data_IF_015391486747
#
_entry.id   IF_015391486747
#
_cell.length_a   1.000
_cell.length_b   1.000
_cell.length_c   1.000
_cell.angle_alpha   90.00
_cell.angle_beta   90.00
_cell.angle_gamma   90.00
#
_symmetry.space_group_name_H-M   'P 1'
#
loop_
_entity.id
_entity.type
_entity.pdbx_description
1 polymer ?
#
# COMPACT_ATOMS: atom_id res chain seq x y z
N UNK A 1 -18.40 58.24 10.05
CA UNK A 1 -16.75 57.36 9.81
C UNK A 1 -16.68 57.08 10.31
N UNK A 2 -16.75 55.68 11.19
CA UNK A 2 -16.56 54.45 10.31
C UNK A 2 -15.13 53.97 10.35
N UNK A 3 -15.58 52.51 11.01
CA UNK A 3 -13.75 51.51 10.43
C UNK A 3 -13.41 51.52 12.41
N UNK A 4 -14.30 51.09 12.89
CA UNK A 4 -14.51 49.25 13.20
C UNK A 4 -13.36 48.49 13.16
N UNK A 5 -12.44 48.28 14.35
CA UNK A 5 -12.09 46.56 14.39
C UNK A 5 -12.98 45.68 13.42
N UNK A 6 -11.57 44.96 12.95
CA UNK A 6 -11.48 43.51 12.40
C UNK A 6 -10.50 43.60 11.58
N UNK A 7 -9.22 43.17 12.54
CA UNK A 7 -8.75 41.75 11.67
C UNK A 7 -8.40 41.03 13.12
N UNK A 8 -9.42 40.92 13.13
CA UNK A 8 -8.99 39.00 14.18
C UNK A 8 -9.00 37.89 13.05
N UNK A 9 -7.27 37.95 12.76
CA UNK A 9 -6.83 36.90 11.95
C UNK A 9 -7.69 35.78 12.47
N UNK A 10 -8.43 35.11 12.05
CA UNK A 10 -8.50 33.77 11.68
C UNK A 10 -7.49 33.08 11.23
N UNK A 11 -6.85 32.78 12.22
CA UNK A 11 -5.91 31.38 12.54
C UNK A 11 -6.64 30.23 12.63
N UNK A 12 -6.81 29.77 11.63
CA UNK A 12 -7.78 28.67 11.57
C UNK A 12 -7.53 27.58 12.20
N UNK A 13 -8.25 26.57 13.01
CA UNK A 13 -7.65 25.84 14.07
C UNK A 13 -6.66 25.08 13.28
N UNK A 14 -5.93 24.52 13.32
CA UNK A 14 -5.24 23.68 12.41
C UNK A 14 -6.08 22.45 12.30
N UNK A 15 -6.49 22.11 11.02
CA UNK A 15 -7.07 20.78 10.51
C UNK A 15 -6.05 19.74 11.19
N UNK A 16 -7.22 18.84 11.81
CA UNK A 16 -6.40 17.53 12.46
C UNK A 16 -6.09 16.96 11.76
N UNK A 17 -4.98 15.96 12.05
CA UNK A 17 -4.57 14.87 10.54
C UNK A 17 -5.17 14.12 10.48
N UNK A 18 -5.07 13.56 9.06
CA UNK A 18 -5.94 13.06 8.56
C UNK A 18 -4.66 11.90 7.55
N UNK A 19 -4.80 10.85 7.46
CA UNK A 19 -4.16 9.28 6.87
C UNK A 19 -4.27 9.35 5.59
N UNK A 20 -5.24 9.89 5.07
CA UNK A 20 -6.15 9.62 4.03
C UNK A 20 -5.34 11.12 2.81
N UNK A 21 -5.80 12.00 3.27
CA UNK A 21 -4.93 13.53 3.16
C UNK A 21 -3.51 13.53 2.95
N UNK A 22 -2.86 13.15 3.80
CA UNK A 22 -0.98 12.74 3.86
C UNK A 22 -0.47 11.79 2.90
N UNK A 23 -1.61 10.56 2.38
CA UNK A 23 -1.56 9.40 1.35
C UNK A 23 -1.17 10.18 0.24
N UNK A 24 -2.57 10.89 -0.20
CA UNK A 24 -3.06 11.47 -1.54
C UNK A 24 -2.14 12.67 -1.69
N UNK A 25 -1.74 13.48 -0.70
CA UNK A 25 -0.80 14.68 -1.07
C UNK A 25 0.38 13.97 -1.52
N UNK A 26 1.22 12.71 -0.72
CA UNK A 26 2.18 11.89 -1.03
C UNK A 26 2.28 11.64 -2.07
N UNK A 27 1.27 10.98 -2.84
CA UNK A 27 0.98 10.47 -4.08
C UNK A 27 1.03 11.32 -5.34
N UNK A 28 0.33 12.56 -5.34
CA UNK A 28 0.72 13.66 -5.86
C UNK A 28 1.88 14.44 -6.18
N UNK A 29 2.56 14.47 -5.35
CA UNK A 29 4.08 14.67 -5.41
C UNK A 29 4.74 13.71 -5.76
N UNK A 30 4.88 12.42 -5.39
CA UNK A 30 5.69 11.59 -6.10
C UNK A 30 4.74 11.68 -8.08
N UNK A 31 4.11 11.56 -8.35
CA UNK A 31 3.12 11.57 -9.63
C UNK A 31 3.81 12.81 -10.22
N UNK A 32 4.14 13.77 -9.88
CA UNK A 32 5.30 14.97 -10.60
C UNK A 32 6.33 14.81 -10.62
N UNK A 33 7.03 14.24 -9.33
CA UNK A 33 8.23 13.82 -9.50
C UNK A 33 9.24 13.00 -10.31
N UNK A 34 8.04 11.92 -10.16
CA UNK A 34 8.73 10.91 -10.83
C UNK A 34 8.59 10.93 -12.42
N UNK A 35 7.59 11.85 -12.87
CA UNK A 35 7.36 12.55 -14.28
C UNK A 35 8.51 13.14 -14.95
N UNK A 36 8.89 14.16 -14.14
CA UNK A 36 10.10 14.93 -14.36
C UNK A 36 11.37 14.65 -13.82
N UNK A 37 11.81 13.16 -13.26
CA UNK A 37 12.56 13.11 -12.47
C UNK A 37 14.33 13.38 -12.84
N UNK A 38 14.07 13.51 -14.50
CA UNK A 38 15.24 13.40 -15.10
C UNK A 38 16.13 14.96 -15.07
N UNK A 39 15.43 15.82 -15.14
CA UNK A 39 14.98 17.57 -15.29
C UNK A 39 15.24 17.71 -13.46
N UNK A 40 15.23 16.28 -12.48
CA UNK A 40 15.30 16.82 -11.15
C UNK A 40 16.75 17.23 -10.27
N UNK A 41 16.81 18.34 -9.66
CA UNK A 41 18.12 18.31 -9.40
C UNK A 41 18.24 17.89 -7.26
N UNK A 42 16.82 17.63 -7.19
CA UNK A 42 17.25 17.36 -5.61
C UNK A 42 16.15 16.19 -5.66
N UNK A 43 16.00 15.11 -6.50
CA UNK A 43 15.04 13.35 -6.45
C UNK A 43 15.59 13.17 -5.15
N UNK A 44 16.93 12.83 -4.58
CA UNK A 44 16.74 12.14 -3.84
C UNK A 44 15.96 12.56 -1.85
N UNK A 45 16.64 14.00 -1.81
CA UNK A 45 15.32 14.58 -0.90
C UNK A 45 14.13 14.67 -0.50
N UNK A 46 13.44 15.28 -1.99
CA UNK A 46 12.56 14.98 -2.07
C UNK A 46 11.39 13.60 -2.43
N UNK A 47 11.86 12.74 -2.85
CA UNK A 47 11.87 11.21 -2.25
C UNK A 47 11.76 10.93 -0.74
N UNK A 48 12.74 11.13 -0.08
CA UNK A 48 13.15 11.16 1.62
C UNK A 48 11.67 11.68 2.16
N UNK A 49 11.43 13.22 1.75
CA UNK A 49 10.50 13.67 2.14
C UNK A 49 9.38 12.73 1.95
N UNK A 50 8.81 12.57 0.90
CA UNK A 50 7.57 11.79 0.44
C UNK A 50 7.34 10.52 1.50
N UNK A 51 8.65 9.89 1.19
CA UNK A 51 8.53 9.00 2.49
C UNK A 51 8.41 9.37 3.98
N UNK A 52 9.49 10.35 4.34
CA UNK A 52 8.57 10.87 5.64
C UNK A 52 7.27 10.95 5.51
N UNK A 53 6.32 11.68 4.99
CA UNK A 53 4.92 11.58 5.05
C UNK A 53 4.68 10.40 4.92
N UNK A 54 4.55 9.28 4.35
CA UNK A 54 4.18 7.87 4.49
C UNK A 54 4.60 7.92 5.87
N UNK A 55 5.31 7.57 6.64
CA UNK A 55 6.06 7.15 7.86
C UNK A 55 5.14 7.99 8.88
N UNK A 56 4.33 9.38 8.40
CA UNK A 56 3.69 9.91 9.22
C UNK A 56 2.83 9.42 9.13
N UNK A 57 2.11 9.23 7.65
CA UNK A 57 0.52 8.50 7.74
C UNK A 57 0.74 7.01 8.96
N UNK A 58 1.54 6.53 8.93
CA UNK A 58 1.83 5.17 9.16
C UNK A 58 1.76 5.43 10.76
N UNK A 59 2.37 6.56 11.57
CA UNK A 59 2.39 6.87 13.21
C UNK A 59 1.27 7.74 13.35
N UNK A 60 0.59 8.38 12.27
CA UNK A 60 -1.24 8.33 12.88
C UNK A 60 -1.79 7.36 12.67
N UNK A 61 -2.36 6.56 11.59
CA UNK A 61 -2.68 5.12 12.13
C UNK A 61 -2.37 4.56 10.70
N UNK A 62 -1.55 3.03 11.02
CA UNK A 62 -1.54 1.75 10.22
C UNK A 62 -2.51 1.09 9.77
N UNK A 63 -3.49 1.22 10.46
CA UNK A 63 -4.58 0.38 10.39
C UNK A 63 -5.37 1.51 9.24
N UNK A 64 -5.49 2.34 9.17
CA UNK A 64 -6.31 3.16 8.09
C UNK A 64 -5.58 3.09 7.07
N UNK A 65 -3.68 2.86 7.19
CA UNK A 65 -2.80 3.20 6.16
C UNK A 65 -3.39 1.69 5.08
N UNK A 66 -3.19 0.79 5.90
CA UNK A 66 -3.33 -0.26 5.66
C UNK A 66 -4.63 -0.57 4.35
N UNK A 67 -6.04 0.25 5.25
CA UNK A 67 -7.04 -0.05 4.96
C UNK A 67 -7.59 0.64 3.55
N UNK A 68 -6.41 2.04 3.21
CA UNK A 68 -6.29 2.23 2.26
C UNK A 68 -5.70 1.83 0.52
N UNK A 69 -4.80 1.15 1.05
CA UNK A 69 -4.30 -0.39 0.42
C UNK A 69 -6.01 -1.25 -0.42
N UNK A 70 -6.25 -2.06 0.26
CA UNK A 70 -7.05 -2.93 0.08
C UNK A 70 -8.33 -2.32 -0.29
N UNK A 71 -8.84 -1.07 0.28
CA UNK A 71 -9.88 -0.23 -0.35
C UNK A 71 -9.48 0.53 -1.16
N UNK A 72 -8.77 0.60 -2.18
CA UNK A 72 -8.15 1.85 -3.35
C UNK A 72 -7.86 3.13 -3.11
N UNK A 73 -7.90 3.71 -1.88
CA UNK A 73 -8.31 5.27 -1.63
C UNK A 73 -7.29 5.89 -2.20
N UNK A 74 -5.77 5.49 -3.05
CA UNK A 74 -5.00 6.14 -3.05
C UNK A 74 -4.85 6.40 -4.39
N UNK A 75 -5.05 8.38 -4.70
CA UNK A 75 -5.19 8.48 -6.11
C UNK A 75 -3.93 8.66 -6.49
N UNK A 76 -3.61 8.77 -8.05
CA UNK A 76 -2.52 9.30 -9.02
C UNK A 76 -2.78 8.27 -9.94
N UNK A 77 -2.29 7.28 -10.87
CA UNK A 77 -2.39 6.08 -11.70
C UNK A 77 -1.92 4.81 -10.89
N UNK A 78 -2.29 4.12 -11.88
CA UNK A 78 -2.02 2.68 -11.17
C UNK A 78 -0.39 2.66 -10.62
N UNK A 79 0.37 3.14 -11.40
CA UNK A 79 1.82 3.07 -11.30
C UNK A 79 2.00 3.83 -10.24
N UNK A 80 2.41 5.26 -9.95
CA UNK A 80 2.21 6.06 -8.72
C UNK A 80 1.57 5.50 -7.81
N UNK A 81 0.32 4.70 -7.37
CA UNK A 81 -0.37 4.11 -6.46
C UNK A 81 0.37 2.90 -5.88
N UNK A 82 0.26 2.41 -6.79
CA UNK A 82 1.28 0.78 -6.32
C UNK A 82 2.61 1.48 -5.52
N UNK A 83 3.34 2.01 -6.68
CA UNK A 83 4.82 2.78 -5.26
C UNK A 83 4.22 3.03 -4.20
N UNK A 84 3.27 3.99 -3.91
CA UNK A 84 2.81 4.60 -2.68
C UNK A 84 2.58 2.91 -1.66
N UNK A 85 1.68 2.14 -2.04
CA UNK A 85 1.43 1.19 -1.41
C UNK A 85 2.12 -0.09 -1.05
N UNK A 86 3.24 -0.24 -2.05
CA UNK A 86 4.50 -0.91 -1.75
C UNK A 86 5.13 -0.24 -0.73
N UNK A 87 5.73 0.20 -0.62
CA UNK A 87 6.35 1.71 0.43
C UNK A 87 5.07 1.57 1.97
N UNK A 88 4.26 2.22 1.66
CA UNK A 88 3.94 1.41 3.11
C UNK A 88 3.74 0.14 3.75
N UNK A 89 3.62 -0.54 2.90
CA UNK A 89 3.58 -1.95 3.16
C UNK A 89 4.91 -2.35 3.87
N UNK A 90 5.76 -1.71 2.79
CA UNK A 90 7.43 -2.31 3.66
C UNK A 90 7.90 -1.74 4.33
N UNK A 91 7.58 -0.51 4.41
CA UNK A 91 7.76 0.63 5.64
C UNK A 91 7.25 0.10 7.28
N UNK A 92 5.75 -0.64 7.15
CA UNK A 92 5.47 -0.83 7.84
C UNK A 92 5.93 -2.31 8.67
N UNK A 93 5.88 -3.29 7.53
CA UNK A 93 6.60 -4.34 8.18
C UNK A 93 8.15 -4.30 8.63
N UNK A 94 9.14 -3.12 8.13
CA UNK A 94 10.34 -2.87 8.41
C UNK A 94 9.86 -2.39 9.87
N UNK A 95 9.28 -1.61 10.32
CA UNK A 95 8.99 -0.95 11.87
C UNK A 95 8.72 -2.43 12.26
N UNK A 96 7.90 -3.53 11.82
CA UNK A 96 7.65 -4.35 12.67
C UNK A 96 9.07 -5.19 13.30
N UNK A 97 10.01 -5.27 12.33
CA UNK A 97 11.53 -5.72 12.37
C UNK A 97 12.17 -5.07 13.02
N UNK A 98 11.89 -3.96 13.56
CA UNK A 98 12.81 -2.78 14.64
C UNK A 98 13.42 -2.27 13.74
N UNK A 99 13.63 -1.82 12.12
CA UNK A 99 14.31 -1.00 11.62
C UNK A 99 14.52 0.42 12.29
N UNK A 100 15.64 0.98 11.90
CA UNK A 100 15.58 2.10 12.92
C UNK A 100 15.42 3.27 11.92
N UNK A 101 14.60 4.57 12.36
CA UNK A 101 13.95 5.64 11.25
C UNK A 101 14.63 5.95 9.87
N UNK A 102 15.89 5.78 9.90
CA UNK A 102 16.68 6.02 8.24
C UNK A 102 16.61 4.73 7.71
N UNK A 103 16.87 3.78 8.18
CA UNK A 103 16.56 2.45 7.55
C UNK A 103 14.98 2.35 7.10
N UNK A 104 14.12 3.12 7.33
CA UNK A 104 12.74 3.20 7.17
C UNK A 104 12.69 4.49 5.87
N UNK A 105 13.20 5.36 6.09
CA UNK A 105 13.17 6.28 4.78
C UNK A 105 13.94 5.69 3.70
N UNK A 106 14.85 5.26 4.14
CA UNK A 106 15.55 4.30 2.89
C UNK A 106 14.43 2.96 2.17
N UNK A 107 14.17 2.37 3.10
CA UNK A 107 12.70 1.34 2.49
C UNK A 107 11.90 2.17 2.17
N UNK A 108 11.57 3.18 2.44
CA UNK A 108 10.40 3.85 1.62
C UNK A 108 11.45 4.51 0.07
N UNK A 109 12.26 5.21 0.13
CA UNK A 109 12.60 5.93 -0.88
C UNK A 109 12.68 4.98 -2.26
N UNK A 110 13.57 3.73 -1.62
CA UNK A 110 13.43 2.66 -2.97
C UNK A 110 12.19 1.93 -3.08
N UNK A 111 11.32 1.74 -2.59
CA UNK A 111 9.64 1.29 -2.40
C UNK A 111 9.06 2.48 -3.77
N UNK A 112 9.39 3.62 -3.19
CA UNK A 112 8.37 4.50 -3.98
C UNK A 112 9.03 5.13 -5.66
N UNK A 113 11.00 4.04 -5.51
CA UNK A 113 11.03 4.63 -7.17
C UNK A 113 11.66 3.00 -7.56
N UNK A 114 11.27 2.45 -7.06
CA UNK A 114 11.54 0.77 -7.74
C UNK A 114 11.01 0.84 -9.33
N UNK A 115 10.29 1.20 -9.67
CA UNK A 115 9.45 1.05 -10.94
C UNK A 115 9.64 2.12 -11.95
N UNK A 116 10.43 3.29 -11.53
CA UNK A 116 10.25 4.30 -12.51
C UNK A 116 11.05 4.18 -13.90
N UNK A 117 11.91 3.02 -13.87
CA UNK A 117 12.08 2.78 -14.96
C UNK A 117 11.36 2.32 -16.68
N UNK A 118 9.97 2.08 -15.48
CA UNK A 118 9.06 1.54 -16.45
C UNK A 118 7.57 2.24 -16.51
N UNK A 119 7.93 3.25 -15.84
CA UNK A 119 6.40 4.34 -15.41
C UNK A 119 5.24 4.31 -16.10
N UNK A 120 5.91 4.64 -17.28
CA UNK A 120 4.49 5.00 -18.84
C UNK A 120 4.86 3.57 -19.14
N UNK A 121 5.11 2.42 -18.96
CA UNK A 121 4.47 1.44 -19.42
C UNK A 121 3.52 0.70 -18.59
N UNK A 122 3.85 0.50 -17.10
CA UNK A 122 3.14 -0.14 -16.03
C UNK A 122 1.76 0.24 -16.22
N UNK A 123 1.27 1.22 -16.28
CA UNK A 123 -0.48 2.04 -16.75
C UNK A 123 -0.94 1.47 -17.74
N UNK A 124 0.10 1.10 -18.91
CA UNK A 124 -0.23 0.53 -20.28
C UNK A 124 -0.48 -1.12 -20.03
N UNK A 125 0.36 -2.01 -19.36
CA UNK A 125 0.20 -3.01 -18.67
C UNK A 125 -0.93 -3.57 -17.23
N UNK A 126 -1.59 -2.32 -16.91
CA UNK A 126 -2.54 -2.63 -16.55
C UNK A 126 -3.85 -2.59 -17.00
N UNK A 127 -4.46 -2.17 -18.26
CA UNK A 127 -5.19 -1.99 -18.97
C UNK A 127 -5.30 -3.28 -20.07
N UNK A 128 -4.13 -3.94 -19.91
CA UNK A 128 -4.52 -4.82 -21.27
C UNK A 128 -5.44 -6.57 -20.98
N UNK A 129 -5.64 -7.27 -21.26
CA UNK A 129 -6.44 -8.00 -21.28
C UNK A 129 -5.21 -9.52 -22.16
N UNK A 130 -4.75 -10.41 -20.64
CA UNK A 130 -3.54 -11.44 -21.13
C UNK A 130 -2.38 -11.25 -20.60
N UNK A 131 -1.11 -12.20 -21.40
CA UNK A 131 -0.27 -12.22 -20.92
C UNK A 131 0.04 -11.12 -21.20
N UNK A 132 1.76 -10.77 -20.76
CA UNK A 132 2.34 -9.90 -21.75
C UNK A 132 3.54 -10.41 -22.64
N UNK A 133 4.03 -10.05 -24.01
CA UNK A 133 4.41 -10.44 -24.93
C UNK A 133 5.85 -10.42 -24.47
N UNK A 134 6.89 -10.95 -25.20
CA UNK A 134 8.15 -11.00 -25.17
C UNK A 134 8.96 -9.73 -24.91
N UNK A 135 8.63 -8.55 -25.59
CA UNK A 135 8.75 -7.56 -25.39
C UNK A 135 8.62 -6.49 -24.57
N UNK A 136 7.36 -6.93 -23.97
CA UNK A 136 7.06 -5.98 -22.99
C UNK A 136 7.42 -7.11 -21.41
N UNK A 137 7.66 -8.08 -21.64
CA UNK A 137 8.36 -9.03 -20.42
C UNK A 137 9.47 -8.47 -20.42
N UNK A 138 10.26 -8.66 -21.94
CA UNK A 138 11.88 -7.58 -21.63
C UNK A 138 12.48 -6.00 -20.91
N UNK A 139 10.80 -5.47 -21.46
CA UNK A 139 10.76 -4.14 -20.31
C UNK A 139 10.71 -4.31 -18.91
N UNK A 140 9.87 -5.23 -18.62
CA UNK A 140 9.81 -5.46 -16.82
C UNK A 140 10.88 -6.34 -16.62
N UNK A 141 11.48 -7.10 -17.21
CA UNK A 141 13.30 -7.77 -16.25
C UNK A 141 14.02 -6.61 -16.60
N UNK A 142 14.18 -5.78 -17.01
CA UNK A 142 14.93 -4.38 -17.66
C UNK A 142 14.72 -3.33 -16.64
N UNK A 143 13.69 -3.49 -16.36
CA UNK A 143 12.92 -1.89 -15.44
C UNK A 143 14.33 -1.97 -14.03
N UNK A 144 14.49 -2.61 -13.27
CA UNK A 144 15.42 -2.55 -12.42
C UNK A 144 16.29 -1.44 -12.18
N UNK A 145 17.32 -2.11 -13.38
CA UNK A 145 18.01 -1.07 -14.48
C UNK A 145 17.93 -0.35 -14.54
N UNK A 146 17.25 -0.07 -15.36
CA UNK A 146 16.60 1.40 -15.76
C UNK A 146 16.61 2.76 -14.98
N UNK A 147 16.07 1.86 -14.07
CA UNK A 147 15.04 2.84 -12.65
C UNK A 147 16.61 3.21 -11.42
N UNK A 148 17.32 2.23 -11.68
CA UNK A 148 18.45 2.13 -10.78
C UNK A 148 19.84 3.46 -11.81
N UNK A 149 19.66 3.60 -13.31
CA UNK A 149 19.93 4.57 -13.75
C UNK A 149 19.77 5.92 -13.97
N UNK A 150 18.36 5.91 -13.85
CA UNK A 150 17.48 6.81 -13.92
C UNK A 150 17.67 7.58 -12.46
N UNK A 151 17.15 6.66 -11.04
CA UNK A 151 18.27 7.67 -10.07
C UNK A 151 19.61 8.46 -9.94
N UNK A 152 20.12 7.75 -10.16
CA UNK A 152 21.58 8.09 -10.62
C UNK A 152 21.63 9.20 -11.33
N UNK A 153 21.27 9.20 -12.29
CA UNK A 153 20.66 10.64 -13.12
C UNK A 153 20.22 11.29 -12.67
N UNK A 154 19.44 11.17 -11.71
CA UNK A 154 18.62 12.52 -11.01
C UNK A 154 19.42 12.74 -9.94
N UNK A 155 20.97 12.13 -9.64
CA UNK A 155 21.52 13.01 -8.15
C UNK A 155 21.21 11.94 -6.78
N UNK A 156 21.10 10.84 -7.19
CA UNK A 156 20.48 9.92 -6.09
C UNK A 156 21.97 9.18 -6.03
N UNK A 157 22.69 9.45 -4.60
CA UNK A 157 24.08 8.43 -4.31
C UNK A 157 23.84 7.35 -2.92
N UNK A 158 22.71 7.43 -2.63
CA UNK A 158 22.98 6.13 -2.02
C UNK A 158 22.41 5.06 -2.25
N UNK A 159 24.12 3.97 -2.28
CA UNK A 159 23.93 2.78 -2.54
C UNK A 159 22.96 1.89 -2.25
N UNK A 160 22.52 2.32 -0.89
CA UNK A 160 22.19 0.79 -0.45
C UNK A 160 20.44 0.82 -0.81
N UNK A 161 19.85 2.15 -0.62
CA UNK A 161 18.60 2.49 -2.21
C UNK A 161 19.26 1.87 -2.87
N UNK A 162 19.77 2.49 -3.88
CA UNK A 162 20.00 2.23 -5.51
C UNK A 162 20.16 0.35 -5.92
N UNK A 163 20.73 -0.57 -4.46
CA UNK A 163 20.54 -1.87 -4.31
C UNK A 163 19.39 -2.38 -4.40
N UNK A 164 18.59 -1.59 -3.63
CA UNK A 164 17.21 -2.33 -3.21
C UNK A 164 16.49 -2.03 -4.20
N UNK A 165 16.78 -0.62 -4.97
CA UNK A 165 16.06 -0.59 -6.67
C UNK A 165 16.15 -1.61 -7.59
N UNK A 166 17.12 -1.77 -7.11
CA UNK A 166 18.15 -2.57 -8.49
C UNK A 166 17.78 -4.56 -8.11
N UNK A 167 17.64 -4.86 -6.96
CA UNK A 167 17.41 -6.22 -6.37
C UNK A 167 16.02 -6.62 -5.79
N UNK A 168 15.13 -5.83 -6.31
CA UNK A 168 13.78 -6.30 -5.69
C UNK A 168 13.33 -7.16 -6.19
N UNK A 169 13.64 -7.81 -7.45
CA UNK A 169 13.04 -8.73 -8.23
C UNK A 169 13.83 -9.92 -8.39
N UNK A 170 14.98 -9.86 -7.57
CA UNK A 170 15.81 -11.56 -6.90
C UNK A 170 15.32 -12.30 -6.02
N UNK A 171 15.45 -13.46 -6.42
CA UNK A 171 14.97 -14.45 -5.39
C UNK A 171 16.28 -15.58 -4.64
N UNK A 172 15.44 -16.13 -3.75
CA UNK A 172 16.77 -16.47 -2.85
C UNK A 172 17.28 -17.89 -3.34
N UNK A 173 16.73 -18.46 -4.54
CA UNK A 173 17.20 -19.45 -5.28
C UNK A 173 18.37 -19.27 -6.39
N UNK A 174 17.80 -17.81 -6.86
CA UNK A 174 18.65 -17.20 -8.15
C UNK A 174 17.82 -17.39 -9.46
N UNK A 175 16.39 -17.34 -9.40
CA UNK A 175 15.34 -17.41 -10.49
C UNK A 175 15.17 -16.48 -10.86
N UNK A 176 15.29 -15.35 -9.83
CA UNK A 176 15.11 -13.86 -10.38
C UNK A 176 15.96 -13.21 -10.87
N UNK A 177 15.43 -11.74 -11.30
CA UNK A 177 16.14 -11.03 -12.20
C UNK A 177 16.90 -9.50 -11.52
N UNK A 178 17.34 -9.05 -12.16
CA UNK A 178 18.40 -8.42 -13.34
C UNK A 178 19.42 -10.09 -13.33
N UNK A 179 20.24 -10.18 -12.37
CA UNK A 179 21.15 -10.66 -11.84
C UNK A 179 21.20 -12.00 -11.76
N UNK A 180 20.07 -12.74 -11.26
CA UNK A 180 20.45 -13.76 -10.87
C UNK A 180 20.96 -14.56 -9.84
N UNK A 181 20.90 -12.94 -8.93
CA UNK A 181 21.70 -13.41 -7.35
C UNK A 181 20.85 -14.51 -6.17
N UNK A 182 21.83 -14.97 -5.23
CA UNK A 182 20.99 -15.61 -4.34
C UNK A 182 20.91 -15.17 -2.96
N UNK A 183 20.73 -15.99 -1.98
CA UNK A 183 20.17 -15.42 -1.14
C UNK A 183 21.11 -14.54 -0.12
N UNK A 184 22.04 -15.49 -0.03
CA UNK A 184 23.26 -14.25 0.63
C UNK A 184 23.97 -12.78 -0.04
N UNK A 185 23.39 -12.97 -1.18
CA UNK A 185 23.57 -11.54 -2.04
C UNK A 185 22.55 -11.24 -2.31
N UNK A 186 21.29 -10.75 -1.56
CA UNK A 186 19.84 -10.20 -1.82
C UNK A 186 20.17 -9.39 -0.48
N UNK A 187 20.07 -7.74 -0.42
CA UNK A 187 19.83 -7.06 0.70
C UNK A 187 18.21 -7.57 1.03
N UNK A 188 18.75 -7.24 2.49
CA UNK A 188 17.20 -8.00 3.64
C UNK A 188 16.06 -7.00 3.18
N UNK A 189 16.60 -5.67 2.68
CA UNK A 189 15.74 -4.43 2.27
C UNK A 189 14.98 -4.60 1.12
N UNK A 190 15.82 -5.22 0.28
CA UNK A 190 15.45 -5.29 -1.01
C UNK A 190 14.17 -6.34 -1.25
N UNK A 191 14.70 -7.73 -0.18
CA UNK A 191 13.80 -8.90 -0.58
C UNK A 191 12.35 -8.18 0.18
N UNK A 192 12.22 -7.52 1.48
CA UNK A 192 11.27 -6.98 1.83
C UNK A 192 10.51 -5.92 0.85
N UNK A 193 10.81 -5.74 0.24
CA UNK A 193 10.10 -4.38 -0.90
C UNK A 193 9.82 -5.26 -2.25
N UNK A 194 10.79 -6.34 -2.29
CA UNK A 194 10.05 -7.32 -3.31
C UNK A 194 8.81 -8.16 -2.79
N UNK A 195 8.94 -8.42 -1.45
CA UNK A 195 7.42 -9.06 -1.12
C UNK A 195 6.42 -8.60 -0.88
N UNK A 196 6.81 -7.06 -0.95
CA UNK A 196 5.62 -6.16 -0.28
C UNK A 196 5.01 -5.38 -1.83
N UNK A 197 5.75 -5.80 -3.16
CA UNK A 197 5.37 -5.44 -4.48
C UNK A 197 4.40 -6.07 -4.76
N UNK A 198 4.92 -7.84 -4.58
CA UNK A 198 4.22 -9.28 -4.97
C UNK A 198 2.83 -8.88 -4.36
N UNK A 199 2.74 -8.86 -2.91
CA UNK A 199 1.83 -8.76 -2.27
C UNK A 199 0.72 -7.52 -2.69
N UNK A 200 0.81 -5.97 -3.20
CA UNK A 200 0.62 -5.01 -3.88
C UNK A 200 -0.26 -5.92 -5.40
N UNK A 201 0.49 -6.08 -6.07
CA UNK A 201 0.09 -6.45 -7.28
C UNK A 201 -0.96 -7.61 -7.22
N UNK A 202 -0.97 -8.16 -6.02
CA UNK A 202 -1.84 -9.34 -6.04
C UNK A 202 -3.11 -8.54 -5.36
N UNK A 203 -3.17 -8.06 -4.50
CA UNK A 203 -4.69 -7.09 -3.88
C UNK A 203 -5.36 -6.03 -4.07
N UNK A 204 -4.86 -5.09 -5.05
CA UNK A 204 -4.96 -4.47 -5.87
C UNK A 204 -5.54 -4.59 -7.37
N UNK A 205 -6.82 -3.87 -7.13
CA UNK A 205 -8.07 -4.34 -8.39
C UNK A 205 -7.10 -3.87 -9.61
N UNK A 206 -7.35 -5.25 -10.43
CA UNK A 206 -6.58 -4.62 -11.90
C UNK A 206 -7.86 -4.37 -13.01
N UNK A 207 -8.03 -3.34 -14.28
CA UNK A 207 -9.08 -3.09 -14.86
C UNK A 207 -9.56 -4.57 -15.33
N UNK A 208 -8.99 -5.93 -15.52
CA UNK A 208 -9.32 -6.71 -16.58
C UNK A 208 -9.39 -8.01 -14.97
N UNK A 209 -8.98 -7.91 -14.24
CA UNK A 209 -8.83 -9.09 -13.31
C UNK A 209 -9.09 -8.33 -11.70
N UNK A 210 -10.43 -9.27 -11.50
CA UNK A 210 -10.58 -8.98 -9.58
C UNK A 210 -9.36 -9.10 -8.80
N UNK A 211 -9.36 -8.37 -7.81
CA UNK A 211 -8.51 -8.61 -7.19
C UNK A 211 -8.35 -9.80 -6.06
N UNK A 212 -7.68 -10.19 -5.93
CA UNK A 212 -7.20 -11.40 -5.03
C UNK A 212 -7.98 -10.97 -3.47
N UNK A 213 -8.31 -11.68 -2.76
CA UNK A 213 -8.77 -11.32 -1.65
C UNK A 213 -7.81 -11.56 -0.60
N UNK A 214 -7.37 -10.66 0.38
CA UNK A 214 -6.17 -10.67 1.00
C UNK A 214 -5.81 -12.34 2.06
N UNK A 215 -6.73 -12.90 2.46
CA UNK A 215 -6.69 -13.75 3.28
C UNK A 215 -6.05 -15.17 2.05
N UNK A 216 -6.80 -15.37 0.26
CA UNK A 216 -6.05 -15.84 -0.17
C UNK A 216 -4.53 -15.36 -1.16
N UNK A 217 -4.81 -14.16 -1.01
CA UNK A 217 -3.00 -13.36 -1.48
C UNK A 217 -2.10 -13.82 -0.60
N UNK A 218 -2.25 -13.88 0.83
CA UNK A 218 -1.71 -14.16 2.00
C UNK A 218 -1.11 -16.17 1.51
N UNK A 219 -2.14 -16.74 1.11
CA UNK A 219 -1.83 -17.49 1.33
C UNK A 219 -0.98 -18.50 -0.37
N UNK A 220 -1.15 -17.22 -1.38
CA UNK A 220 -0.79 -17.72 -2.69
C UNK A 220 0.72 -17.57 -2.59
N UNK A 221 1.07 -16.10 -1.57
CA UNK A 221 2.80 -15.75 -1.55
C UNK A 221 3.44 -16.91 -0.55
N UNK A 222 2.70 -17.24 0.30
CA UNK A 222 3.16 -18.21 1.56
C UNK A 222 3.07 -19.66 1.27
N UNK A 223 1.66 -20.37 0.11
CA UNK A 223 1.66 -21.58 0.28
C UNK A 223 2.02 -22.31 -0.98
N UNK A 224 1.76 -21.41 -1.84
CA UNK A 224 1.15 -21.57 -3.19
C UNK A 224 2.00 -21.63 -4.54
N UNK A 225 3.19 -20.45 -5.20
CA UNK A 225 3.87 -20.27 -5.79
C UNK A 225 5.26 -20.05 -5.61
N UNK A 226 5.85 -21.15 -6.02
CA UNK A 226 7.26 -21.48 -6.75
C UNK A 226 8.08 -20.66 -6.83
N UNK A 227 8.54 -19.10 -5.79
CA UNK A 227 8.96 -18.21 -5.71
C UNK A 227 9.84 -18.36 -4.06
N UNK A 228 10.57 -18.37 -4.07
CA UNK A 228 11.21 -18.91 -2.67
C UNK A 228 11.84 -17.28 -2.00
N UNK A 229 10.73 -17.28 -0.72
CA UNK A 229 10.94 -15.68 -0.02
C UNK A 229 11.75 -16.63 1.17
N UNK A 230 11.98 -15.01 1.61
CA UNK A 230 12.69 -15.76 3.01
C UNK A 230 11.93 -15.79 3.77
N UNK A 231 11.89 -16.90 4.78
CA UNK A 231 11.03 -17.52 5.71
C UNK A 231 11.09 -16.49 7.00
N UNK A 232 11.68 -16.47 7.02
CA UNK A 232 11.62 -14.97 8.32
C UNK A 232 10.80 -13.79 8.05
N UNK A 233 11.20 -13.26 6.61
CA UNK A 233 9.87 -12.01 6.69
C UNK A 233 8.88 -12.55 6.00
N UNK A 234 8.84 -14.03 5.44
CA UNK A 234 7.01 -14.09 5.61
C UNK A 234 6.52 -14.47 6.80
N UNK A 235 7.15 -14.61 7.61
CA UNK A 235 6.62 -14.90 8.77
C UNK A 235 6.41 -13.54 9.37
N UNK A 236 6.97 -12.54 9.61
CA UNK A 236 6.71 -11.15 9.88
C UNK A 236 5.58 -11.13 9.22
N UNK A 237 5.83 -10.93 8.30
CA UNK A 237 4.56 -10.33 6.89
C UNK A 237 3.16 -10.83 7.58
N UNK A 238 2.77 -12.16 8.22
CA UNK A 238 1.68 -12.60 7.79
C UNK A 238 1.03 -12.15 9.48
N UNK A 239 2.33 -12.85 10.20
CA UNK A 239 1.97 -11.76 11.57
C UNK A 239 1.82 -10.69 11.95
N UNK A 240 1.76 -9.49 10.88
CA UNK A 240 1.75 -8.48 11.09
C UNK A 240 0.24 -8.30 10.49
N UNK A 241 -0.27 -8.66 9.14
CA UNK A 241 -1.31 -8.55 8.40
C UNK A 241 -2.16 -9.21 9.23
N UNK A 242 -1.94 -10.31 9.40
CA UNK A 242 -3.27 -11.75 10.11
C UNK A 242 -4.01 -11.85 9.26
N UNK A 243 -4.81 -12.84 9.33
CA UNK A 243 -5.44 -13.56 8.42
C UNK A 243 -6.46 -12.43 7.64
N UNK A 244 -6.90 -11.87 8.34
CA UNK A 244 -8.15 -10.35 7.63
C UNK A 244 -7.18 -9.29 8.06
N UNK A 245 -6.63 -8.69 7.13
CA UNK A 245 -6.11 -7.34 7.61
C UNK A 245 -7.04 -5.86 7.61
N UNK A 246 -6.85 -4.97 7.99
CA UNK A 246 -7.65 -3.82 7.96
C UNK A 246 -8.19 -3.32 6.22
N UNK A 247 -9.24 -3.01 5.66
CA UNK A 247 -9.63 -3.06 4.60
C UNK A 247 -10.30 -4.47 4.13
N UNK A 248 -10.35 -5.34 4.58
CA UNK A 248 -11.07 -6.77 4.58
C UNK A 248 -12.52 -6.80 4.33
N UNK A 249 -12.91 -6.63 3.37
CA UNK A 249 -14.30 -7.09 2.95
C UNK A 249 -14.83 -8.56 3.31
N UNK A 250 -15.98 -8.37 4.61
CA UNK A 250 -16.40 -10.00 5.44
C UNK A 250 -17.60 -10.20 5.19
N UNK A 251 -18.23 -11.30 5.72
CA UNK A 251 -19.38 -11.83 6.17
C UNK A 251 -19.27 -12.43 7.57
N UNK A 252 -19.97 -11.67 8.02
CA UNK A 252 -20.19 -12.65 9.53
C UNK A 252 -21.08 -13.79 9.80
N UNK A 253 -21.18 -14.53 10.67
CA UNK A 253 -22.09 -15.66 11.11
C UNK A 253 -23.74 -14.83 11.03
N UNK A 254 -23.45 -13.63 11.83
CA UNK A 254 -24.80 -12.66 11.87
C UNK A 254 -25.76 -12.60 10.70
N UNK A 255 -25.06 -12.57 9.71
CA UNK A 255 -25.71 -12.26 8.77
C UNK A 255 -24.88 -11.26 7.80
N UNK A 256 -24.42 -10.30 8.65
CA UNK A 256 -23.90 -9.04 8.47
C UNK A 256 -22.76 -8.79 7.38
N UNK A 257 -22.72 -7.85 6.48
CA UNK A 257 -21.65 -7.48 5.98
C UNK A 257 -20.63 -6.46 7.08
N UNK A 258 -19.38 -6.51 6.58
CA UNK A 258 -18.83 -5.86 7.41
C UNK A 258 -17.08 -5.52 6.62
N UNK A 259 -16.67 -4.27 7.24
CA UNK A 259 -15.13 -4.38 6.96
C UNK A 259 -14.25 -4.55 7.99
N UNK A 260 -13.58 -4.81 8.11
CA UNK A 260 -12.28 -4.94 9.18
C UNK A 260 -11.48 -4.09 9.33
N UNK A 261 -11.57 -3.71 10.81
CA UNK A 261 -10.95 -1.76 10.78
C UNK A 261 -9.34 -2.25 11.75
N UNK A 262 -9.31 -3.28 12.23
CA UNK A 262 -7.47 -3.00 13.23
C UNK A 262 -7.32 -4.90 12.75
N UNK A 263 -6.22 -4.69 12.92
CA UNK A 263 -4.92 -5.72 12.63
C UNK A 263 -5.50 -6.44 14.56
N UNK A 264 -4.78 -7.99 14.23
CA UNK A 264 -5.19 -8.89 15.17
C UNK A 264 -6.47 -9.34 15.32
N UNK A 265 -6.71 -9.38 16.91
CA UNK A 265 -8.24 -9.72 16.98
C UNK A 265 -9.38 -8.52 16.22
N UNK A 266 -9.87 -8.99 15.18
CA UNK A 266 -10.09 -8.49 14.15
C UNK A 266 -11.62 -7.63 14.69
N UNK A 267 -11.76 -6.27 14.59
CA UNK A 267 -12.83 -5.63 14.77
C UNK A 267 -13.56 -5.30 13.73
N UNK A 268 -15.03 -6.06 13.58
CA UNK A 268 -15.56 -5.42 11.88
C UNK A 268 -16.77 -4.79 12.10
N UNK A 269 -16.42 -3.31 11.33
CA UNK A 269 -16.92 -2.43 11.18
C UNK A 269 -18.84 -2.61 10.31
N UNK A 270 -19.91 -2.88 10.94
CA UNK A 270 -20.89 -3.43 9.82
C UNK A 270 -21.58 -2.48 9.11
N UNK A 271 -21.66 -3.06 7.66
CA UNK A 271 -22.07 -2.36 6.72
C UNK A 271 -22.94 -2.47 6.09
N UNK A 272 -23.72 -3.61 6.50
CA UNK A 272 -25.24 -4.17 6.45
C UNK A 272 -26.05 -4.42 7.34
N UNK A 273 -27.12 -4.56 8.14
CA UNK A 273 -28.22 -5.19 8.53
C UNK A 273 -27.80 -6.65 8.31
N UNK A 274 -28.70 -7.34 9.33
CA UNK A 274 -28.34 -9.37 9.30
C UNK A 274 -29.01 -9.48 8.16
N UNK A 275 -29.61 -8.80 7.67
CA UNK A 275 -30.61 -9.66 6.26
C UNK A 275 -30.02 -8.92 5.34
N UNK A 276 -28.61 -8.14 5.10
CA UNK A 276 -27.70 -8.20 4.34
C UNK A 276 -28.14 -7.16 3.50
N UNK A 277 -29.04 -5.88 3.64
CA UNK A 277 -29.54 -4.71 3.61
C UNK A 277 -28.41 -3.74 3.71
N UNK A 278 -27.60 -2.77 2.41
CA UNK A 278 -26.44 -1.65 2.84
C UNK A 278 -27.17 -0.91 3.99
N UNK A 279 -26.45 -0.38 4.95
CA UNK A 279 -26.51 0.67 6.08
C UNK A 279 -26.13 2.27 5.04
N UNK A 280 -26.91 3.16 5.39
CA UNK A 280 -26.91 4.39 5.06
C UNK A 280 -25.80 5.22 5.95
N UNK A 281 -25.19 6.00 5.42
CA UNK A 281 -23.89 6.61 5.99
C UNK A 281 -24.10 7.13 7.13
N UNK A 282 -25.12 7.90 7.74
CA UNK A 282 -25.37 8.15 9.20
C UNK A 282 -26.22 6.96 10.01
N UNK A 283 -26.55 5.71 9.51
CA UNK A 283 -26.09 4.68 10.67
C UNK A 283 -25.19 4.35 10.73
N UNK A 284 -24.35 4.18 9.79
CA UNK A 284 -22.50 3.55 9.74
C UNK A 284 -22.08 3.98 10.94
N UNK A 285 -21.83 5.47 10.73
CA UNK A 285 -21.29 6.28 12.24
C UNK A 285 -21.50 5.93 13.51
N UNK A 286 -22.60 4.99 13.56
CA UNK A 286 -23.32 5.16 14.61
C UNK A 286 -23.65 3.73 15.40
N UNK A 287 -23.00 2.56 14.23
CA UNK A 287 -22.77 1.01 14.20
C UNK A 287 -21.05 0.97 15.52
N UNK A 288 -21.70 0.01 16.35
CA UNK A 288 -20.70 -0.51 17.05
C UNK A 288 -19.92 -1.65 16.37
N UNK A 289 -18.86 -1.31 16.59
CA UNK A 289 -17.75 -2.79 15.54
C UNK A 289 -17.79 -4.05 16.48
N UNK A 290 -18.24 -5.27 15.72
CA UNK A 290 -17.79 -6.18 15.90
C UNK A 290 -16.95 -6.69 16.38
N UNK A 291 -16.98 -7.73 17.59
CA UNK A 291 -15.54 -8.56 18.07
C UNK A 291 -15.82 -10.26 17.38
N UNK A 292 -14.65 -10.57 16.80
CA UNK A 292 -14.89 -11.62 15.90
C UNK A 292 -14.45 -12.40 17.09
N UNK A 293 -13.59 -12.26 18.09
CA UNK A 293 -13.92 -13.12 19.20
C UNK A 293 -15.30 -13.92 19.99
N UNK A 294 -16.68 -13.47 19.62
CA UNK A 294 -17.83 -13.43 19.77
C UNK A 294 -17.82 -14.76 18.72
N UNK A 295 -18.66 -16.13 18.79
CA UNK A 295 -19.04 -16.66 17.94
C UNK A 295 -20.24 -16.45 16.80
N UNK A 296 -20.96 -15.70 17.24
CA UNK A 296 -22.25 -15.06 16.31
C UNK A 296 -21.22 -13.78 15.28
N UNK A 297 -20.22 -12.97 15.74
CA UNK A 297 -19.76 -11.94 15.11
C UNK A 297 -18.28 -12.89 14.52
N UNK A 298 -18.40 -14.25 13.97
CA UNK A 298 -17.06 -15.02 13.62
C UNK A 298 -17.24 -14.78 12.15
N UNK A 299 -15.98 -14.30 10.89
CA UNK A 299 -15.57 -14.19 9.93
C UNK A 299 -15.83 -15.58 9.42
N UNK A 300 -17.22 -15.50 8.71
CA UNK A 300 -17.31 -16.98 7.85
C UNK A 300 -16.75 -16.89 6.55
N UNK A 301 -16.54 -15.68 5.40
CA UNK A 301 -16.11 -15.72 4.40
C UNK A 301 -15.53 -14.15 4.52
N UNK A 302 -14.25 -13.75 3.37
CA UNK A 302 -13.97 -12.84 2.68
C UNK A 302 -14.07 -12.69 1.23
N UNK A 303 -14.92 -11.07 1.03
CA UNK A 303 -15.73 -10.65 0.00
C UNK A 303 -14.47 -9.89 -0.82
N UNK A 304 -15.18 -9.89 -2.53
CA UNK A 304 -14.61 -9.44 -3.49
C UNK A 304 -15.37 -7.88 -3.32
N UNK A 305 -15.08 -6.27 -3.62
CA UNK A 305 -15.68 -5.36 -3.49
C UNK A 305 -17.02 -5.59 -4.27
N UNK A 306 -16.96 -6.09 -5.91
CA UNK A 306 -18.04 -6.47 -6.25
C UNK A 306 -18.94 -7.25 -5.88
N UNK A 307 -18.68 -8.11 -5.15
CA UNK A 307 -19.40 -8.94 -4.29
C UNK A 307 -20.32 -8.52 -2.90
N UNK A 308 -19.88 -7.60 -2.17
CA UNK A 308 -20.19 -7.08 -1.05
C UNK A 308 -21.53 -6.05 -1.28
N UNK A 309 -21.82 -5.57 -3.00
CA UNK A 309 -22.74 -4.52 -3.00
C UNK A 309 -23.19 -3.51 -1.92
N UNK A 310 -22.14 -2.97 -1.12
CA UNK A 310 -21.86 -1.98 -0.44
C UNK A 310 -20.86 -0.69 -0.67
N UNK A 311 -21.70 0.36 -0.69
CA UNK A 311 -21.18 1.80 -0.85
C UNK A 311 -20.65 2.78 0.33
N UNK A 312 -19.29 2.72 0.74
CA UNK A 312 -19.26 3.88 1.92
C UNK A 312 -18.21 4.54 1.74
N UNK A 313 -17.52 5.43 2.61
CA UNK A 313 -16.25 6.23 2.42
C UNK A 313 -15.82 5.86 3.69
N UNK A 314 -14.19 6.12 3.79
CA UNK A 314 -13.34 5.39 4.59
C UNK A 314 -13.63 6.38 5.96
N UNK A 315 -14.20 7.59 5.75
CA UNK A 315 -15.30 9.06 7.02
C UNK A 315 -15.60 8.11 8.24
N UNK A 316 -16.58 6.99 6.70
CA UNK A 316 -17.92 6.70 7.67
C UNK A 316 -17.68 5.47 8.28
N UNK A 317 -16.32 4.98 8.11
CA UNK A 317 -15.98 3.81 9.17
C UNK A 317 -14.58 3.98 10.15
N UNK A 318 -14.15 4.77 9.61
CA UNK A 318 -12.91 5.33 10.16
C UNK A 318 -12.85 7.03 11.31
N UNK A 319 -13.78 7.36 11.12
CA UNK A 319 -13.73 8.74 10.94
C UNK A 319 -12.76 10.27 10.41
N UNK A 320 -12.93 10.94 11.54
CA UNK A 320 -12.15 12.25 10.69
C UNK A 320 -10.71 12.01 10.20
N UNK A 321 -10.24 10.94 11.31
CA UNK A 321 -8.63 10.37 10.86
C UNK A 321 -8.33 10.00 9.10
N UNK A 322 -9.40 9.08 8.69
CA UNK A 322 -9.58 8.79 7.38
C UNK A 322 -10.39 9.55 6.16
N UNK A 323 -10.31 10.82 6.61
CA UNK A 323 -11.16 12.12 5.34
C UNK A 323 -10.12 12.35 4.29
N UNK A 324 -10.62 12.65 3.25
CA UNK A 324 -9.55 13.23 1.73
C UNK A 324 -9.99 14.58 2.20
#
# INVERSE_FOLDING_TARGET
MGRLLQLGLYAGTPEPPSVLRLLNEAAQRLERLLLDLRSESNAERDVRDIARDLLRALEHDADIALASILLNQIAGTYAVRHCIETALLAMLVGRSMHKCHDELLLIGAAALTMNVGMLRHHDSFQDRRGPLNDDEMRIVRLHPQESTELLRCAGVDDEEWLSCVLLHHENDDGSGYPQGRTADEILQNAKLIGLADRYCARVSARNYRRSIVPDQALQHIFLDQGVPIDPLLGEQFVKLLGKYPPGTLVRLRSGELGVVTQRGAAHVHPLSDPLGAPLAAAQLAQMTPRDTGDSQFAIVSSLHEDDAGVHFSMRNVWGDEARL
#
